data_IF_690875607723
#
_entry.id   IF_690875607723
#
_cell.length_a   1.000
_cell.length_b   1.000
_cell.length_c   1.000
_cell.angle_alpha   90.00
_cell.angle_beta   90.00
_cell.angle_gamma   90.00
#
_symmetry.space_group_name_H-M   'P 1'
#
loop_
_entity.id
_entity.type
_entity.pdbx_description
1 polymer ?
#
# COMPACT_ATOMS: atom_id res chain seq x y z
N UNK A 1 -37.61 -24.83 15.84
CA UNK A 1 -36.75 -24.06 15.88
C UNK A 1 -35.90 -23.25 15.06
N UNK A 2 -35.84 -23.58 14.10
CA UNK A 2 -35.85 -22.07 12.89
C UNK A 2 -36.84 -21.13 13.35
N UNK A 3 -37.88 -20.99 13.16
CA UNK A 3 -38.94 -20.12 13.44
C UNK A 3 -38.43 -19.09 14.55
N UNK A 4 -38.32 -20.09 15.70
CA UNK A 4 -38.24 -19.30 17.29
C UNK A 4 -36.84 -18.67 17.16
N UNK A 5 -35.94 -19.31 16.89
CA UNK A 5 -34.65 -18.19 16.47
C UNK A 5 -34.81 -17.82 15.97
N UNK A 6 -35.67 -17.52 14.60
CA UNK A 6 -35.39 -16.00 13.88
C UNK A 6 -36.24 -15.07 14.67
N UNK A 7 -37.53 -15.56 15.14
CA UNK A 7 -38.45 -14.66 15.84
C UNK A 7 -38.07 -14.13 16.99
N UNK A 8 -37.15 -14.67 17.85
CA UNK A 8 -36.17 -14.39 18.78
C UNK A 8 -34.86 -13.27 17.99
N UNK A 9 -34.41 -13.47 17.09
CA UNK A 9 -33.19 -12.51 16.33
C UNK A 9 -33.74 -11.03 15.82
N UNK A 10 -35.38 -11.30 15.37
CA UNK A 10 -36.01 -10.17 15.20
C UNK A 10 -36.55 -8.72 16.08
N UNK A 11 -36.00 -9.50 17.25
CA UNK A 11 -36.37 -8.94 18.84
C UNK A 11 -35.28 -7.51 19.05
N UNK A 12 -34.32 -7.11 18.41
CA UNK A 12 -33.63 -6.05 18.36
C UNK A 12 -33.16 -5.13 17.34
N UNK A 13 -32.85 -3.76 17.35
CA UNK A 13 -32.86 -2.61 16.82
C UNK A 13 -31.59 -2.99 15.86
N UNK A 14 -30.81 -3.78 16.19
CA UNK A 14 -29.22 -4.29 15.61
C UNK A 14 -29.23 -5.16 14.71
N UNK A 15 -30.35 -6.31 14.76
CA UNK A 15 -30.57 -6.99 13.82
C UNK A 15 -31.25 -6.46 13.08
N UNK A 16 -32.17 -5.76 13.07
CA UNK A 16 -32.71 -4.73 11.89
C UNK A 16 -32.14 -4.64 11.01
N UNK A 17 -31.01 -3.78 11.13
CA UNK A 17 -30.21 -2.90 10.31
C UNK A 17 -29.52 -4.09 9.57
N UNK A 18 -28.93 -5.35 9.99
CA UNK A 18 -27.91 -6.51 9.59
C UNK A 18 -29.37 -7.65 8.98
N UNK A 19 -30.44 -7.97 9.15
CA UNK A 19 -31.42 -8.51 8.39
C UNK A 19 -31.45 -7.37 7.02
N UNK A 20 -31.79 -6.00 6.95
CA UNK A 20 -32.01 -4.91 5.63
C UNK A 20 -30.86 -5.01 5.30
N UNK A 21 -29.66 -5.06 5.35
CA UNK A 21 -28.34 -5.40 4.54
C UNK A 21 -28.74 -6.54 3.90
N UNK A 22 -28.47 -7.62 4.80
CA UNK A 22 -28.69 -8.66 4.34
C UNK A 22 -29.59 -8.62 2.70
N UNK A 23 -31.02 -8.45 2.71
CA UNK A 23 -31.83 -8.44 2.05
C UNK A 23 -31.02 -7.48 0.80
N UNK A 24 -30.64 -5.71 1.51
CA UNK A 24 -29.91 -5.52 0.56
C UNK A 24 -29.08 -5.96 -0.41
N UNK A 25 -28.02 -6.65 -0.18
CA UNK A 25 -27.05 -7.38 -0.94
C UNK A 25 -27.64 -7.71 -1.76
N UNK A 26 -28.34 -9.03 -0.99
CA UNK A 26 -29.02 -10.37 -2.12
C UNK A 26 -29.66 -9.42 -3.36
N UNK A 27 -30.66 -8.88 -2.92
CA UNK A 27 -31.62 -7.92 -4.11
C UNK A 27 -30.50 -7.32 -5.12
N UNK A 28 -29.50 -6.82 -4.68
CA UNK A 28 -28.44 -6.22 -5.46
C UNK A 28 -27.50 -7.36 -6.67
N UNK A 29 -27.74 -8.04 -6.15
CA UNK A 29 -26.61 -9.25 -6.49
C UNK A 29 -27.82 -10.07 -7.83
N UNK A 30 -28.83 -10.27 -7.11
CA UNK A 30 -29.86 -10.53 -8.56
C UNK A 30 -30.06 -9.61 -9.56
N UNK A 31 -30.09 -8.35 -8.91
CA UNK A 31 -29.94 -7.20 -10.51
C UNK A 31 -31.40 -6.63 -10.21
N UNK A 32 -32.38 -7.08 -8.96
CA UNK A 32 -33.57 -6.56 -8.58
C UNK A 32 -33.90 -5.18 -7.99
N UNK A 33 -34.72 -4.48 -8.61
CA UNK A 33 -34.84 -3.26 -8.09
C UNK A 33 -35.81 -2.97 -6.76
N UNK A 34 -35.77 -2.10 -6.08
CA UNK A 34 -36.70 -1.68 -4.93
C UNK A 34 -37.99 -1.65 -4.52
N UNK A 35 -38.44 -1.51 -5.77
CA UNK A 35 -39.68 -1.35 -6.34
C UNK A 35 -40.19 -3.13 -6.84
N UNK A 36 -39.57 -3.96 -7.72
CA UNK A 36 -39.66 -4.69 -8.20
C UNK A 36 -39.92 -5.89 -6.78
N UNK A 37 -38.83 -5.60 -5.84
CA UNK A 37 -38.75 -6.56 -4.85
C UNK A 37 -40.20 -5.95 -4.12
N UNK A 38 -40.38 -5.29 -3.61
CA UNK A 38 -41.54 -4.44 -3.04
C UNK A 38 -43.09 -4.99 -3.34
N UNK A 39 -42.92 -4.90 -5.19
CA UNK A 39 -44.31 -5.63 -5.44
C UNK A 39 -44.59 -7.13 -5.51
N UNK A 40 -43.39 -8.15 -5.43
CA UNK A 40 -43.23 -9.59 -5.41
C UNK A 40 -43.87 -9.53 -3.78
N UNK A 41 -42.69 -9.09 -3.25
CA UNK A 41 -43.35 -9.24 -1.38
C UNK A 41 -44.33 -8.74 -0.56
N UNK A 42 -45.51 -8.15 -1.77
CA UNK A 42 -46.44 -7.62 -1.41
C UNK A 42 -46.66 -6.18 -0.13
N UNK A 43 -45.37 -5.38 -0.86
CA UNK A 43 -45.24 -4.64 0.64
C UNK A 43 -45.27 -3.20 -0.56
N UNK A 44 -45.32 -1.75 0.51
CA UNK A 44 -45.19 -0.72 -0.13
C UNK A 44 -43.75 -0.80 -0.25
N UNK A 45 -43.01 0.24 -1.25
CA UNK A 45 -42.15 0.07 -2.00
C UNK A 45 -41.22 1.32 -0.73
N UNK A 46 -41.91 2.15 -0.05
CA UNK A 46 -41.26 3.50 1.00
C UNK A 46 -40.91 2.09 2.19
N UNK A 47 -41.94 1.55 2.49
CA UNK A 47 -41.83 0.30 3.28
C UNK A 47 -40.21 -0.51 3.19
N UNK A 48 -40.20 -1.07 2.21
CA UNK A 48 -39.06 -2.01 1.81
C UNK A 48 -38.05 -0.93 2.11
N UNK A 49 -37.87 0.01 1.47
CA UNK A 49 -36.54 0.97 1.76
C UNK A 49 -36.00 1.62 3.04
N UNK A 50 -37.15 1.23 3.80
CA UNK A 50 -37.22 1.77 5.75
C UNK A 50 -36.43 0.21 5.92
N UNK A 51 -37.34 -1.01 6.06
CA UNK A 51 -36.80 -2.06 6.15
C UNK A 51 -34.47 -2.07 5.67
N UNK A 52 -34.59 -2.33 4.51
CA UNK A 52 -33.43 -2.32 4.14
C UNK A 52 -32.30 -1.46 4.49
N UNK A 53 -32.61 0.08 4.84
CA UNK A 53 -31.97 0.86 5.97
C UNK A 53 -31.83 0.57 7.26
N UNK A 54 -32.36 -0.39 7.74
CA UNK A 54 -32.36 -1.08 8.96
C UNK A 54 -33.00 0.36 9.97
N UNK A 55 -34.28 1.49 9.12
CA UNK A 55 -34.61 2.22 9.75
C UNK A 55 -36.22 1.68 10.51
N UNK A 56 -36.78 0.69 9.95
CA UNK A 56 -37.30 0.20 10.77
C UNK A 56 -37.79 -1.65 10.16
N UNK A 57 -38.02 -2.14 11.46
CA UNK A 57 -37.91 -3.66 11.57
C UNK A 57 -39.28 -4.22 10.53
N UNK A 58 -39.15 -5.43 10.02
CA UNK A 58 -40.04 -6.48 9.49
C UNK A 58 -40.90 -7.04 10.31
N UNK A 59 -42.37 -7.57 10.64
CA UNK A 59 -42.33 -8.77 10.95
C UNK A 59 -41.58 -9.93 10.52
N UNK A 60 -42.47 -10.94 11.26
CA UNK A 60 -41.35 -12.38 10.71
C UNK A 60 -42.13 -12.97 9.54
N UNK A 61 -43.10 -12.02 9.37
CA UNK A 61 -44.08 -12.85 7.95
C UNK A 61 -43.89 -12.36 7.23
N UNK A 62 -43.37 -10.71 6.98
CA UNK A 62 -43.07 -10.06 5.75
C UNK A 62 -41.53 -10.19 5.81
N UNK A 63 -40.64 -10.40 6.60
CA UNK A 63 -39.50 -10.89 5.61
C UNK A 63 -39.69 -12.28 5.90
N UNK A 64 -39.95 -13.10 6.28
CA UNK A 64 -40.11 -14.47 4.98
C UNK A 64 -40.88 -14.39 3.97
N UNK A 65 -41.74 -13.68 3.75
CA UNK A 65 -42.24 -13.32 2.21
C UNK A 65 -41.00 -12.30 1.36
N UNK A 66 -40.42 -11.65 1.94
CA UNK A 66 -38.90 -10.67 1.23
C UNK A 66 -37.48 -12.08 1.08
N UNK A 67 -37.68 -13.22 1.97
CA UNK A 67 -36.61 -13.60 1.65
C UNK A 67 -36.94 -14.88 0.82
N UNK A 68 -38.15 -15.44 0.82
CA UNK A 68 -38.81 -16.15 -0.08
C UNK A 68 -38.22 -15.38 -1.69
N UNK A 69 -38.66 -14.54 -2.24
CA UNK A 69 -38.71 -13.87 -3.23
C UNK A 69 -36.90 -13.53 -3.75
N UNK A 70 -35.83 -13.60 -2.61
CA UNK A 70 -34.41 -13.44 -2.53
C UNK A 70 -34.22 -14.62 -2.73
N UNK A 71 -34.84 -16.12 -2.55
CA UNK A 71 -34.45 -17.30 -2.13
C UNK A 71 -33.13 -17.52 -1.30
N UNK A 72 -33.81 -16.56 -0.33
CA UNK A 72 -32.61 -16.56 1.25
C UNK A 72 -33.17 -17.49 2.13
N UNK A 73 -32.34 -18.63 2.58
CA UNK A 73 -31.89 -19.52 3.45
C UNK A 73 -31.44 -19.14 4.88
N UNK A 74 -32.08 -18.26 4.95
CA UNK A 74 -31.25 -17.34 6.38
C UNK A 74 -31.08 -18.54 7.22
N UNK A 75 -29.68 -18.18 7.75
CA UNK A 75 -28.81 -19.06 8.45
C UNK A 75 -28.55 -17.72 9.59
N UNK A 76 -28.60 -17.81 11.00
CA UNK A 76 -28.03 -17.25 11.86
C UNK A 76 -26.49 -18.12 12.20
N UNK A 77 -25.51 -17.42 12.00
CA UNK A 77 -24.21 -18.09 12.36
C UNK A 77 -23.99 -17.38 13.98
N UNK A 78 -22.99 -17.93 14.18
CA UNK A 78 -22.12 -17.60 15.86
C UNK A 78 -21.78 -16.34 15.40
N UNK A 79 -21.67 -15.17 16.03
CA UNK A 79 -21.36 -14.30 15.68
C UNK A 79 -19.77 -13.53 16.30
N UNK A 80 -19.63 -14.93 17.34
CA UNK A 80 -18.49 -14.73 17.84
C UNK A 80 -17.41 -15.74 17.00
N UNK A 81 -17.55 -16.60 16.76
CA UNK A 81 -17.15 -17.67 15.74
C UNK A 81 -16.52 -16.98 14.53
N UNK A 82 -17.45 -16.32 13.71
CA UNK A 82 -17.79 -15.05 12.60
C UNK A 82 -16.39 -14.55 12.94
N UNK A 83 -16.33 -13.63 13.65
CA UNK A 83 -15.64 -12.47 14.23
C UNK A 83 -14.07 -13.10 14.26
N UNK A 84 -14.11 -13.91 15.32
CA UNK A 84 -13.01 -14.63 15.45
C UNK A 84 -12.28 -15.03 13.54
N UNK A 85 -12.89 -15.79 12.85
CA UNK A 85 -12.64 -16.03 11.55
C UNK A 85 -12.11 -15.04 10.91
N UNK A 86 -12.89 -13.57 11.00
CA UNK A 86 -12.20 -12.25 9.95
C UNK A 86 -11.32 -11.61 10.43
N UNK A 87 -11.19 -11.57 12.13
CA UNK A 87 -10.22 -11.55 12.65
C UNK A 87 -8.81 -11.81 12.63
N UNK A 88 -8.75 -13.54 12.59
CA UNK A 88 -8.10 -14.32 11.87
C UNK A 88 -7.31 -13.95 11.16
N UNK A 89 -7.77 -13.73 9.82
CA UNK A 89 -7.42 -13.40 7.95
C UNK A 89 -6.81 -11.78 8.31
N UNK A 90 -7.77 -11.02 8.63
CA UNK A 90 -7.07 -9.32 9.08
C UNK A 90 -5.76 -9.73 10.16
N UNK A 91 -5.33 -10.79 11.09
CA UNK A 91 -4.44 -10.78 11.52
C UNK A 91 -3.08 -11.22 10.90
N UNK A 92 -3.29 -12.54 9.83
CA UNK A 92 -2.38 -13.14 8.94
C UNK A 92 -2.07 -11.28 7.91
N UNK A 93 -2.85 -11.27 7.96
CA UNK A 93 -2.99 -10.10 6.29
C UNK A 93 -1.67 -8.79 7.64
N UNK A 94 -1.97 -8.44 8.74
CA UNK A 94 -1.24 -7.56 9.78
C UNK A 94 0.61 -7.98 9.71
N UNK A 95 0.37 -9.14 9.71
CA UNK A 95 1.44 -9.69 10.46
C UNK A 95 1.91 -10.60 8.75
N UNK A 96 1.45 -9.91 7.69
CA UNK A 96 2.28 -10.39 6.46
C UNK A 96 2.80 -12.16 6.51
N UNK A 97 1.50 -12.68 6.77
CA UNK A 97 1.75 -13.98 6.70
C UNK A 97 0.47 -14.68 5.30
N UNK A 98 1.02 -14.46 4.41
CA UNK A 98 0.35 -13.64 3.04
C UNK A 98 -0.17 -15.94 2.75
N UNK A 99 0.76 -16.73 2.91
CA UNK A 99 0.09 -18.31 2.94
C UNK A 99 -1.41 -18.51 3.69
N UNK A 100 -0.63 -17.94 4.78
CA UNK A 100 -1.90 -18.21 5.77
C UNK A 100 -3.39 -17.17 5.84
N UNK A 101 -3.12 -16.33 5.29
CA UNK A 101 -3.86 -15.10 4.74
C UNK A 101 -5.05 -16.21 3.66
N UNK A 102 -3.96 -16.61 2.53
CA UNK A 102 -4.39 -17.33 1.42
C UNK A 102 -5.13 -18.29 1.37
N UNK A 103 -4.87 -19.31 2.43
CA UNK A 103 -5.51 -20.31 2.82
C UNK A 103 -6.57 -20.43 3.88
N UNK A 104 -6.80 -19.36 4.62
CA UNK A 104 -7.80 -18.70 4.81
C UNK A 104 -8.98 -18.34 4.21
N UNK A 105 -8.48 -17.50 3.16
CA UNK A 105 -9.53 -17.06 2.40
C UNK A 105 -9.99 -17.81 1.70
N UNK A 106 -9.27 -19.36 1.04
CA UNK A 106 -9.92 -20.42 0.10
C UNK A 106 -10.47 -21.22 1.15
N UNK A 107 -10.60 -21.51 2.00
CA UNK A 107 -11.18 -21.86 3.50
C UNK A 107 -12.80 -21.21 2.99
N UNK A 108 -12.83 -19.74 3.33
CA UNK A 108 -14.57 -19.08 3.46
C UNK A 108 -14.78 -19.07 2.42
N UNK A 109 -14.18 -19.14 0.72
CA UNK A 109 -14.61 -19.31 -0.40
C UNK A 109 -15.65 -21.09 -0.74
N UNK A 110 -15.07 -21.50 -0.16
CA UNK A 110 -15.36 -23.12 -0.33
C UNK A 110 -16.52 -23.37 0.43
N UNK A 111 -16.73 -22.19 2.03
CA UNK A 111 -17.98 -22.67 2.64
C UNK A 111 -18.70 -20.78 2.22
N UNK A 112 -18.88 -20.16 1.12
CA UNK A 112 -19.66 -19.00 0.67
C UNK A 112 -21.29 -19.14 0.75
N UNK A 113 -21.44 -20.30 0.43
CA UNK A 113 -23.35 -20.15 0.61
C UNK A 113 -23.39 -20.39 2.04
N UNK A 114 -22.30 -20.65 3.15
CA UNK A 114 -23.18 -20.59 4.64
C UNK A 114 -22.97 -18.57 5.07
N UNK A 115 -22.11 -18.20 4.02
CA UNK A 115 -22.28 -16.53 4.69
C UNK A 115 -22.93 -15.51 3.74
N UNK A 116 -23.49 -16.03 2.85
CA UNK A 116 -23.30 -15.47 1.70
C UNK A 116 -25.62 -14.90 2.20
N UNK A 117 -26.39 -15.75 2.75
CA UNK A 117 -27.32 -15.94 3.44
C UNK A 117 -27.41 -15.75 4.54
N UNK A 118 -26.13 -15.23 5.46
CA UNK A 118 -26.50 -15.06 6.80
C UNK A 118 -25.94 -13.86 7.59
N UNK A 119 -26.12 -13.90 8.55
CA UNK A 119 -25.35 -12.67 9.50
C UNK A 119 -24.49 -12.13 9.32
N UNK A 120 -23.23 -12.91 8.72
CA UNK A 120 -21.56 -12.81 8.26
C UNK A 120 -21.52 -12.30 6.58
N UNK A 121 -22.16 -11.89 6.25
CA UNK A 121 -22.32 -11.18 4.75
C UNK A 121 -21.19 -10.47 4.44
N UNK A 122 -21.63 -9.48 5.43
CA UNK A 122 -20.46 -8.33 5.25
C UNK A 122 -19.55 -8.06 5.15
N UNK A 123 -18.92 -9.03 6.73
CA UNK A 123 -17.35 -9.70 7.04
C UNK A 123 -16.45 -10.47 5.80
N UNK A 124 -17.82 -10.97 4.77
CA UNK A 124 -17.08 -12.19 3.56
C UNK A 124 -16.94 -10.95 2.55
N UNK A 125 -18.02 -9.42 2.20
CA UNK A 125 -17.55 -8.93 1.10
C UNK A 125 -16.10 -8.21 1.59
N UNK A 126 -16.24 -7.58 3.14
CA UNK A 126 -15.17 -7.08 3.19
C UNK A 126 -13.96 -7.35 3.32
N UNK A 127 -13.50 -8.70 3.97
CA UNK A 127 -12.38 -9.74 4.12
C UNK A 127 -11.88 -9.55 2.54
N UNK A 128 -12.98 -9.82 2.09
CA UNK A 128 -12.28 -10.23 0.20
C UNK A 128 -11.84 -9.50 -0.47
N UNK A 129 -12.72 -8.27 -0.04
CA UNK A 129 -11.88 -6.94 -0.77
C UNK A 129 -10.79 -6.32 -0.53
N UNK A 130 -10.24 -6.01 1.15
CA UNK A 130 -9.08 -6.41 1.44
C UNK A 130 -8.42 -7.09 1.28
N UNK A 131 -8.22 -8.65 1.22
CA UNK A 131 -7.32 -9.56 0.99
C UNK A 131 -7.07 -9.75 -0.73
N UNK A 132 -7.86 -8.77 -1.44
CA UNK A 132 -8.03 -8.63 -3.24
C UNK A 132 -7.26 -7.35 -3.23
N UNK A 133 -7.36 -6.22 -2.29
CA UNK A 133 -6.29 -5.00 -2.55
C UNK A 133 -4.95 -5.35 -2.10
N UNK A 134 -4.72 -6.15 -0.78
CA UNK A 134 -3.73 -6.23 -0.90
C UNK A 134 -2.59 -7.34 -1.64
N UNK A 135 -3.39 -8.38 -2.30
CA UNK A 135 -2.60 -9.34 -2.97
C UNK A 135 -2.22 -8.98 -4.60
N UNK A 136 -3.20 -7.97 -5.13
CA UNK A 136 -3.27 -7.88 -6.16
C UNK A 136 -2.53 -5.85 -6.47
N UNK A 137 -1.99 -5.27 -5.73
CA UNK A 137 -1.68 -4.37 -5.72
C UNK A 137 -1.81 -3.40 -6.59
N UNK A 138 -2.37 -2.99 -6.85
CA UNK A 138 -2.58 -1.88 -8.27
C UNK A 138 -3.11 -2.72 -9.69
N UNK A 139 -2.83 -4.41 -9.63
CA UNK A 139 -3.19 -5.02 -10.70
C UNK A 139 -4.66 -4.79 -11.18
N UNK A 140 -5.44 -4.24 -12.21
CA UNK A 140 -6.86 -3.92 -12.35
C UNK A 140 -7.55 -5.06 -12.26
N UNK A 141 -8.37 -5.09 -11.36
CA UNK A 141 -9.35 -6.22 -11.12
C UNK A 141 -11.13 -6.61 -10.82
N UNK A 142 -11.82 -6.78 -12.09
CA UNK A 142 -13.04 -6.24 -12.21
C UNK A 142 -13.75 -6.44 -10.68
N UNK A 143 -13.36 -7.81 -10.17
CA UNK A 143 -13.84 -8.24 -8.56
C UNK A 143 -13.70 -7.17 -7.59
N UNK A 144 -12.49 -6.45 -7.49
CA UNK A 144 -11.82 -5.85 -6.80
C UNK A 144 -13.51 -4.46 -6.90
N UNK A 145 -13.26 -4.11 -7.80
CA UNK A 145 -14.69 -3.36 -8.21
C UNK A 145 -16.04 -3.36 -7.73
N UNK A 146 -16.40 -4.94 -8.35
CA UNK A 146 -17.60 -5.35 -7.71
C UNK A 146 -17.82 -5.29 -6.30
N UNK A 147 -16.55 -5.78 -5.58
CA UNK A 147 -16.91 -5.63 -4.01
C UNK A 147 -16.97 -4.73 -3.60
N UNK A 148 -15.84 -3.56 -3.72
CA UNK A 148 -15.88 -1.89 -3.37
C UNK A 148 -17.19 -1.18 -3.53
N UNK A 149 -17.95 -1.72 -5.03
CA UNK A 149 -19.16 -1.08 -5.16
C UNK A 149 -20.50 -1.27 -4.37
N UNK A 150 -20.60 -2.83 -3.67
CA UNK A 150 -21.30 -3.54 -3.12
C UNK A 150 -21.54 -2.69 -1.80
N UNK A 151 -19.96 -2.92 -1.16
CA UNK A 151 -20.18 -2.49 0.00
C UNK A 151 -20.37 -0.80 0.33
N UNK A 152 -20.37 -0.29 -1.37
CA UNK A 152 -20.23 1.34 -0.96
C UNK A 152 -21.56 1.51 -0.73
N UNK A 153 -22.78 0.95 -1.68
CA UNK A 153 -23.63 0.92 -1.28
C UNK A 153 -24.45 0.33 -0.67
N UNK A 154 -23.87 -0.25 0.63
CA UNK A 154 -24.46 -0.71 2.11
C UNK A 154 -23.57 0.24 2.91
N UNK A 155 -22.77 1.19 2.18
CA UNK A 155 -22.53 2.35 3.39
C UNK A 155 -22.70 2.53 4.81
N UNK A 156 -24.05 3.25 4.68
CA UNK A 156 -24.83 4.00 5.61
C UNK A 156 -25.09 2.53 7.10
N UNK A 157 -25.25 1.63 6.71
CA UNK A 157 -25.47 0.40 7.76
C UNK A 157 -24.48 -0.45 8.29
N UNK A 158 -23.15 0.05 7.49
CA UNK A 158 -22.08 -0.59 8.26
C UNK A 158 -21.64 -0.25 9.91
N UNK A 159 -21.45 -0.83 10.51
CA UNK A 159 -20.46 -0.44 11.65
C UNK A 159 -19.18 0.45 11.83
N UNK A 160 -19.37 0.91 12.59
CA UNK A 160 -18.10 2.09 12.81
C UNK A 160 -16.74 1.51 12.07
N UNK A 161 -16.38 0.13 13.02
CA UNK A 161 -15.29 -0.50 12.83
C UNK A 161 -15.21 -0.88 10.91
N UNK A 162 -16.47 -1.36 10.38
CA UNK A 162 -16.34 -1.83 8.95
C UNK A 162 -16.13 -0.57 8.27
N UNK A 163 -16.57 0.61 8.27
CA UNK A 163 -16.68 2.22 7.89
C UNK A 163 -15.16 2.56 8.10
N UNK A 164 -14.40 2.30 9.07
CA UNK A 164 -12.54 2.20 9.25
C UNK A 164 -12.36 1.10 8.47
N UNK A 165 -12.76 -0.22 8.30
CA UNK A 165 -11.52 -0.92 7.45
C UNK A 165 -11.98 -0.52 5.98
N UNK A 166 -13.16 0.14 5.61
CA UNK A 166 -13.90 -0.38 3.97
C UNK A 166 -12.90 1.30 3.96
N UNK A 167 -12.89 2.43 4.40
CA UNK A 167 -12.15 3.75 3.96
C UNK A 167 -10.54 3.07 4.22
N UNK A 168 -10.26 2.73 5.26
CA UNK A 168 -8.67 2.43 4.99
C UNK A 168 -7.98 1.37 3.73
N UNK A 169 -8.87 0.83 3.60
CA UNK A 169 -8.43 0.08 2.35
C UNK A 169 -8.58 0.36 1.09
N UNK A 170 -9.80 0.95 0.58
CA UNK A 170 -9.65 2.17 -0.38
C UNK A 170 -8.80 2.88 -0.61
N UNK A 171 -8.46 3.49 0.42
CA UNK A 171 -7.16 4.15 0.71
C UNK A 171 -6.07 3.50 0.17
N UNK A 172 -5.29 2.33 0.76
CA UNK A 172 -4.68 1.76 0.21
C UNK A 172 -4.66 1.04 -1.46
N UNK A 173 -5.90 0.99 -1.73
CA UNK A 173 -5.95 0.50 -3.16
C UNK A 173 -5.81 1.64 -3.86
N UNK A 174 -6.18 3.07 -3.82
CA UNK A 174 -5.83 4.70 -4.09
C UNK A 174 -4.18 4.70 -4.16
N UNK A 175 -3.26 3.72 -3.03
CA UNK A 175 -2.11 4.81 -3.07
C UNK A 175 -1.67 3.62 -4.27
N UNK A 176 -1.91 2.20 -4.50
CA UNK A 176 -1.59 1.37 -5.78
C UNK A 176 -1.86 1.65 -6.83
N UNK A 177 -2.79 2.57 -7.47
CA UNK A 177 -3.39 3.31 -8.15
C UNK A 177 -2.79 4.30 -8.38
N UNK A 178 -1.56 5.10 -7.79
CA UNK A 178 -0.65 6.00 -7.51
C UNK A 178 -1.81 7.49 -7.30
N UNK A 179 -2.81 7.30 -6.89
CA UNK A 179 -3.70 8.28 -6.62
C UNK A 179 -3.40 8.76 -4.90
N UNK A 180 -2.39 9.42 -4.52
CA UNK A 180 -1.98 9.52 -3.20
C UNK A 180 -3.02 10.56 -2.78
N UNK A 181 -3.27 11.77 -3.28
CA UNK A 181 -3.83 12.82 -2.29
C UNK A 181 -5.54 12.16 -2.18
N UNK A 182 -5.79 11.12 -2.76
CA UNK A 182 -7.25 10.42 -2.50
C UNK A 182 -7.20 9.29 -1.69
N UNK A 183 -6.12 8.63 -1.67
CA UNK A 183 -5.56 8.25 -1.02
C UNK A 183 -5.27 8.13 0.79
N UNK A 184 -4.41 9.84 1.05
CA UNK A 184 -4.81 10.64 2.01
C UNK A 184 -6.41 11.11 2.49
N UNK A 185 -6.42 11.45 1.58
CA UNK A 185 -7.76 11.65 2.15
C UNK A 185 -8.94 10.01 2.71
N UNK A 186 -9.29 9.21 2.56
CA UNK A 186 -9.58 8.05 2.13
C UNK A 186 -8.85 7.68 3.76
N UNK A 187 -7.81 7.57 3.83
CA UNK A 187 -6.54 7.19 5.05
C UNK A 187 -7.25 8.01 6.48
N UNK A 188 -7.23 9.30 6.16
CA UNK A 188 -7.62 10.17 7.24
C UNK A 188 -9.18 10.12 7.51
N UNK A 189 -9.88 9.63 6.43
CA UNK A 189 -11.51 9.70 7.31
C UNK A 189 -11.27 8.10 7.88
N UNK A 190 -10.57 7.19 7.52
CA UNK A 190 -10.66 6.19 8.19
C UNK A 190 -10.10 6.56 10.24
N UNK A 191 -9.28 7.43 10.36
CA UNK A 191 -9.13 8.20 11.57
C UNK A 191 -10.57 8.83 12.08
N UNK A 192 -10.99 9.65 11.15
CA UNK A 192 -12.01 10.34 11.34
C UNK A 192 -13.74 9.80 12.19
N UNK A 193 -13.50 8.51 11.33
CA UNK A 193 -14.76 7.47 12.23
C UNK A 193 -14.43 6.97 14.03
N UNK A 194 -13.08 7.03 14.11
CA UNK A 194 -12.84 7.04 15.41
C UNK A 194 -11.53 5.87 15.89
N UNK A 195 -11.14 6.18 17.22
CA UNK A 195 -10.27 5.20 17.32
C UNK A 195 -10.53 3.46 17.66
N UNK A 196 -9.81 3.07 17.18
CA UNK A 196 -9.80 1.29 16.77
C UNK A 196 -8.73 0.43 17.08
N UNK A 197 -8.64 -0.83 17.19
CA UNK A 197 -7.64 -1.86 17.05
C UNK A 197 -7.03 -1.63 15.83
N UNK A 198 -7.34 -1.13 14.55
CA UNK A 198 -6.75 -1.01 13.45
C UNK A 198 -5.83 0.15 13.54
N UNK A 199 -6.17 1.72 14.02
CA UNK A 199 -5.87 2.69 14.12
C UNK A 199 -3.95 2.77 13.70
N UNK A 200 -3.25 1.75 14.37
CA UNK A 200 -2.25 1.48 14.01
C UNK A 200 -1.20 1.25 12.60
N UNK A 201 -2.35 0.69 11.71
CA UNK A 201 -2.24 -0.10 10.78
C UNK A 201 -2.63 1.10 9.93
N UNK A 202 -3.64 1.95 9.95
CA UNK A 202 -3.51 3.15 9.35
C UNK A 202 -2.98 4.25 9.42
N UNK A 203 -2.03 4.81 10.31
CA UNK A 203 -1.04 5.17 10.80
C UNK A 203 -0.15 4.79 9.91
N UNK A 204 0.38 3.77 9.64
CA UNK A 204 1.09 2.70 8.99
C UNK A 204 1.26 3.28 7.20
N UNK A 205 -0.56 3.18 6.73
CA UNK A 205 -0.71 3.40 5.92
C UNK A 205 -0.36 4.87 5.45
N UNK A 206 -1.00 5.79 6.65
CA UNK A 206 -0.57 6.94 6.16
C UNK A 206 1.04 7.44 5.95
N UNK A 207 2.05 7.07 6.79
CA UNK A 207 3.33 6.87 6.57
C UNK A 207 4.26 6.24 5.33
N UNK A 208 3.17 5.47 4.90
CA UNK A 208 3.66 5.08 3.54
C UNK A 208 3.31 5.34 2.24
N UNK A 209 1.93 6.35 2.66
CA UNK A 209 1.80 7.17 1.62
C UNK A 209 2.36 8.54 1.26
N UNK A 210 2.58 9.04 2.67
CA UNK A 210 3.54 10.29 2.59
C UNK A 210 4.95 10.06 2.65
N UNK A 211 5.66 8.91 2.77
CA UNK A 211 7.34 8.50 1.99
C UNK A 211 7.03 8.55 0.59
N UNK A 212 6.09 7.71 0.08
CA UNK A 212 6.39 8.02 -1.10
C UNK A 212 6.21 9.14 -1.91
N UNK A 213 5.34 9.66 -1.42
CA UNK A 213 4.71 11.15 -2.08
C UNK A 213 5.96 12.23 -1.33
N UNK A 214 6.79 12.53 -0.96
CA UNK A 214 7.74 12.80 -0.60
C UNK A 214 7.44 14.29 0.41
N UNK A 215 6.72 13.61 0.95
CA UNK A 215 6.18 14.51 2.53
C UNK A 215 6.74 13.73 3.91
N UNK A 216 8.10 14.28 4.34
CA UNK A 216 8.95 13.15 5.07
C UNK A 216 8.74 13.45 6.73
N UNK A 217 8.07 14.58 6.87
CA UNK A 217 7.77 14.96 7.96
C UNK A 217 6.42 14.75 8.57
N UNK A 218 5.06 14.93 7.95
CA UNK A 218 4.00 13.97 8.58
C UNK A 218 4.24 12.62 7.99
N UNK A 219 5.11 11.89 7.44
CA UNK A 219 5.44 10.10 7.17
C UNK A 219 6.25 10.18 8.64
N UNK A 220 7.05 10.74 8.86
CA UNK A 220 7.68 10.62 10.32
C UNK A 220 6.57 10.41 11.53
N UNK A 221 5.72 11.22 11.66
CA UNK A 221 4.69 11.35 12.35
C UNK A 221 3.83 10.45 12.74
N UNK A 222 3.47 9.66 11.70
CA UNK A 222 2.63 8.80 10.93
C UNK A 222 3.46 7.60 11.63
N UNK A 223 4.47 7.57 11.03
CA UNK A 223 5.18 5.82 11.23
C UNK A 223 5.56 6.21 12.70
N UNK A 224 6.30 6.97 13.90
CA UNK A 224 6.32 6.68 15.17
C UNK A 224 5.08 6.53 15.43
N UNK A 225 3.51 7.04 15.06
CA UNK A 225 2.43 6.90 15.36
C UNK A 225 1.68 4.95 15.84
N UNK A 226 2.67 4.12 14.63
CA UNK A 226 2.14 3.26 14.33
C UNK A 226 3.23 2.17 14.72
N UNK A 227 4.64 2.33 14.96
CA UNK A 227 5.78 1.52 15.79
C UNK A 227 5.83 1.14 16.96
N UNK A 228 5.33 2.19 17.88
CA UNK A 228 5.20 1.67 19.16
C UNK A 228 4.30 1.05 19.65
N UNK A 229 3.69 0.50 18.53
CA UNK A 229 1.86 -0.79 18.54
C UNK A 229 3.14 -2.04 18.17
N UNK A 230 3.63 -1.75 17.02
CA UNK A 230 4.15 -3.03 16.21
C UNK A 230 5.14 -3.68 17.35
N UNK A 231 6.06 -2.66 17.74
CA UNK A 231 6.63 -3.65 18.87
C UNK A 231 6.49 -3.97 20.23
N UNK A 232 5.14 -3.13 20.75
CA UNK A 232 4.38 -4.20 21.55
C UNK A 232 3.83 -5.48 21.44
N UNK A 233 3.44 -4.86 20.14
CA UNK A 233 2.65 -6.85 20.07
C UNK A 233 3.59 -7.61 19.16
N UNK A 234 4.90 -7.17 18.89
CA UNK A 234 5.93 -8.19 18.29
C UNK A 234 5.16 -8.54 16.82
N UNK A 235 5.03 -7.66 16.03
CA UNK A 235 5.13 -7.80 14.81
C UNK A 235 6.01 -7.25 14.05
N UNK A 236 7.12 -7.86 14.19
CA UNK A 236 8.43 -7.41 13.54
C UNK A 236 8.70 -7.59 12.46
N UNK A 237 7.90 -7.49 11.62
CA UNK A 237 7.95 -7.91 9.60
C UNK A 237 7.05 -6.19 9.81
N UNK A 238 6.09 -5.60 10.70
CA UNK A 238 5.58 -4.39 10.30
C UNK A 238 6.54 -3.24 11.09
N UNK A 239 7.23 -4.06 12.00
CA UNK A 239 8.27 -3.26 12.64
C UNK A 239 9.31 -2.72 11.50
N UNK A 240 9.95 -3.13 11.35
CA UNK A 240 11.44 -3.74 10.02
C UNK A 240 10.82 -2.54 9.22
N UNK A 241 9.08 -2.75 8.48
CA UNK A 241 8.72 -1.65 7.27
C UNK A 241 8.89 -0.65 8.08
N UNK A 242 8.37 -0.22 8.69
CA UNK A 242 7.81 1.07 9.30
C UNK A 242 9.54 1.86 9.34
N UNK A 243 10.35 1.06 10.65
CA UNK A 243 11.61 1.81 10.08
C UNK A 243 12.17 2.06 8.78
N UNK A 244 11.88 1.17 8.07
CA UNK A 244 12.41 1.59 6.55
C UNK A 244 12.24 2.69 6.22
N UNK A 245 10.51 3.18 6.38
CA UNK A 245 10.26 4.01 6.13
C UNK A 245 10.35 5.38 7.00
N UNK A 246 10.96 5.23 8.23
CA UNK A 246 11.55 5.91 9.02
C UNK A 246 13.34 6.89 8.61
N UNK A 247 13.55 5.31 8.39
CA UNK A 247 15.19 5.66 7.94
C UNK A 247 15.12 6.41 6.70
N UNK A 248 14.10 6.49 5.65
CA UNK A 248 14.26 7.00 4.28
C UNK A 248 13.83 8.58 4.09
N UNK A 249 12.97 8.35 5.34
CA UNK A 249 12.54 10.27 5.45
C UNK A 249 13.30 10.82 6.59
N UNK A 250 13.77 10.14 7.94
CA UNK A 250 15.37 10.77 8.50
C UNK A 250 15.85 11.47 7.06
N UNK A 251 16.50 10.15 6.34
CA UNK A 251 17.78 10.81 5.62
C UNK A 251 17.19 11.71 4.45
N UNK A 252 15.53 11.81 4.31
CA UNK A 252 15.34 13.50 3.61
C UNK A 252 15.28 14.88 4.22
N UNK A 253 14.81 14.41 5.31
CA UNK A 253 15.43 15.62 6.33
C UNK A 253 16.68 15.91 6.47
N UNK A 254 17.55 15.39 6.37
CA UNK A 254 18.77 15.43 6.68
C UNK A 254 19.03 15.11 8.32
N UNK A 255 18.34 13.92 8.88
CA UNK A 255 18.42 13.45 10.32
C UNK A 255 19.29 12.31 10.07
N UNK A 256 20.66 12.05 9.76
CA UNK A 256 21.28 11.04 9.06
C UNK A 256 21.82 10.24 10.26
N UNK A 257 21.77 10.12 11.32
CA UNK A 257 22.02 9.80 12.51
C UNK A 257 20.68 8.40 12.78
N UNK A 258 19.66 9.01 12.92
CA UNK A 258 18.42 8.39 13.01
C UNK A 258 18.02 7.35 11.80
N UNK A 259 18.63 7.99 10.97
CA UNK A 259 18.36 7.21 9.63
C UNK A 259 19.29 5.70 9.85
N UNK A 260 20.47 5.72 9.99
CA UNK A 260 21.39 4.96 10.20
C UNK A 260 21.08 4.17 11.10
N UNK A 261 20.54 4.86 12.43
CA UNK A 261 20.35 3.61 13.88
C UNK A 261 19.01 2.98 12.83
N UNK A 262 17.95 3.73 12.53
CA UNK A 262 16.97 2.45 11.67
C UNK A 262 17.10 1.63 10.80
N UNK A 263 17.94 1.78 9.86
CA UNK A 263 18.69 0.48 9.21
C UNK A 263 19.35 -0.72 9.77
N UNK A 264 20.13 0.17 10.86
CA UNK A 264 20.95 -0.53 11.70
C UNK A 264 20.07 -1.93 12.58
N UNK A 265 18.88 -1.38 13.08
CA UNK A 265 17.91 -1.96 13.76
C UNK A 265 17.05 -2.98 12.74
N UNK A 266 16.79 -2.78 11.31
CA UNK A 266 16.44 -3.60 10.40
C UNK A 266 17.48 -4.54 10.23
N UNK A 267 18.63 -4.22 10.26
CA UNK A 267 19.90 -5.32 10.10
C UNK A 267 19.70 -6.23 11.20
N UNK A 268 19.56 -5.95 12.52
CA UNK A 268 19.49 -6.45 13.60
C UNK A 268 18.62 -7.41 13.95
N UNK A 269 17.44 -6.82 13.35
CA UNK A 269 16.15 -7.57 13.66
C UNK A 269 15.87 -8.87 12.70
N UNK A 270 16.41 -8.52 11.57
CA UNK A 270 16.40 -9.35 10.25
C UNK A 270 17.46 -10.36 10.51
N UNK A 271 18.97 -10.40 11.16
CA UNK A 271 19.79 -11.37 11.37
C UNK A 271 18.87 -12.05 12.61
N UNK A 272 18.11 -11.86 13.58
CA UNK A 272 17.58 -12.65 14.97
C UNK A 272 16.21 -13.59 14.47
N UNK A 273 16.01 -12.61 13.37
CA UNK A 273 14.56 -13.78 13.31
C UNK A 273 14.43 -14.35 11.71
N UNK A 274 15.74 -14.56 11.01
CA UNK A 274 15.97 -14.87 9.73
C UNK A 274 15.37 -14.10 8.71
N UNK A 275 14.61 -12.96 8.73
CA UNK A 275 14.40 -12.05 8.07
C UNK A 275 15.27 -11.51 6.93
N UNK A 276 15.57 -12.63 6.13
CA UNK A 276 16.84 -12.13 5.11
C UNK A 276 16.47 -10.70 4.33
N UNK A 277 15.33 -11.17 4.04
CA UNK A 277 14.74 -10.63 2.29
C UNK A 277 14.54 -8.89 2.69
N UNK A 278 14.57 -8.15 4.22
CA UNK A 278 14.84 -7.29 4.29
C UNK A 278 16.00 -6.83 4.37
N UNK A 279 17.37 -7.14 4.18
CA UNK A 279 18.76 -6.95 4.35
C UNK A 279 19.22 -6.05 3.19
N UNK A 280 19.20 -6.59 1.90
CA UNK A 280 19.80 -5.93 0.67
C UNK A 280 18.82 -4.82 0.81
N UNK A 281 17.39 -4.49 0.80
CA UNK A 281 17.25 -2.78 1.22
C UNK A 281 17.80 -2.10 1.80
N UNK A 282 17.94 -2.46 3.49
CA UNK A 282 18.82 -1.84 4.37
C UNK A 282 19.77 -1.39 3.58
N UNK A 283 21.05 -2.38 3.42
CA UNK A 283 22.15 -1.84 2.50
C UNK A 283 22.16 -1.35 1.70
N UNK A 284 21.63 -1.17 0.22
CA UNK A 284 21.25 -0.22 -0.59
C UNK A 284 20.94 1.20 -0.15
N UNK A 285 20.03 1.18 1.00
CA UNK A 285 20.01 2.44 2.04
C UNK A 285 20.89 3.17 2.74
N UNK A 286 21.21 2.16 3.43
CA UNK A 286 23.11 2.82 3.96
C UNK A 286 23.77 3.04 2.57
N UNK A 287 24.01 2.36 1.79
CA UNK A 287 25.25 2.92 0.70
C UNK A 287 25.02 4.41 0.46
N UNK A 288 23.12 4.50 0.22
CA UNK A 288 23.03 5.78 -0.34
C UNK A 288 23.53 6.94 0.92
N UNK A 289 23.00 6.61 1.91
CA UNK A 289 23.37 7.36 3.08
C UNK A 289 24.33 7.72 3.44
N UNK A 290 25.74 7.02 3.13
CA UNK A 290 26.75 7.17 3.53
C UNK A 290 27.87 7.65 2.49
N UNK A 291 26.83 7.42 1.17
CA UNK A 291 27.16 8.29 -0.30
C UNK A 291 27.52 9.73 0.06
N UNK A 292 26.00 10.63 0.70
CA UNK A 292 25.98 11.46 0.50
C UNK A 292 27.38 12.27 1.83
N UNK A 293 27.34 11.36 2.61
CA UNK A 293 28.77 12.21 3.24
C UNK A 293 30.13 11.61 2.71
N UNK A 294 29.81 11.09 1.68
CA UNK A 294 31.44 10.35 0.74
C UNK A 294 32.21 9.42 1.45
N UNK A 295 31.62 9.08 2.57
CA UNK A 295 32.62 7.93 2.66
C UNK A 295 32.54 6.64 2.28
N UNK A 296 33.03 6.74 1.39
CA UNK A 296 33.40 5.72 -0.21
C UNK A 296 33.42 4.20 0.45
N UNK A 297 34.32 4.28 1.52
CA UNK A 297 35.01 2.56 2.25
C UNK A 297 33.52 2.23 2.61
N UNK A 298 32.77 2.62 3.39
CA UNK A 298 31.19 2.47 3.73
C UNK A 298 30.09 1.96 2.96
N UNK A 299 30.17 2.46 1.76
CA UNK A 299 29.40 2.71 0.56
C UNK A 299 29.56 1.38 -0.45
N UNK A 300 31.03 0.94 -0.31
CA UNK A 300 31.72 -0.20 -0.99
C UNK A 300 30.94 -1.36 -0.26
N UNK A 301 31.59 -1.66 1.09
CA UNK A 301 31.15 -2.55 2.13
C UNK A 301 29.72 -3.09 2.07
N UNK A 302 28.97 -2.12 1.79
CA UNK A 302 27.30 -2.27 1.97
C UNK A 302 27.12 -2.64 0.49
N UNK A 303 27.35 -2.40 -0.69
CA UNK A 303 26.97 -2.47 -2.29
C UNK A 303 27.60 -4.15 -1.78
N UNK A 304 28.55 -4.49 -0.94
CA UNK A 304 28.94 -5.85 -1.35
C UNK A 304 27.99 -6.91 -0.34
N UNK A 305 27.86 -6.39 0.86
CA UNK A 305 26.80 -7.12 1.69
C UNK A 305 25.71 -6.80 0.60
N UNK A 306 24.96 -6.51 0.17
CA UNK A 306 24.14 -6.23 -0.29
C UNK A 306 23.24 -7.39 -1.29
N UNK A 307 25.21 -7.09 -2.22
CA UNK A 307 24.94 -7.86 -3.69
C UNK A 307 24.92 -9.31 -3.35
N UNK A 308 25.59 -9.94 -1.89
CA UNK A 308 26.05 -11.08 -2.01
C UNK A 308 25.04 -11.56 -1.69
N UNK A 309 23.64 -10.85 -1.15
CA UNK A 309 22.67 -11.43 -0.78
C UNK A 309 21.40 -11.51 -2.11
N UNK A 310 21.53 -10.26 -2.25
CA UNK A 310 20.73 -10.25 -4.12
C UNK A 310 21.33 -9.46 -5.09
N UNK A 311 22.05 -10.62 -5.87
CA UNK A 311 23.37 -10.21 -6.64
C UNK A 311 22.70 -9.43 -8.21
N UNK A 312 20.98 -9.34 -8.19
CA UNK A 312 19.99 -8.77 -9.26
C UNK A 312 19.85 -8.11 -9.20
N UNK A 313 19.68 -7.05 -7.50
CA UNK A 313 19.07 -5.93 -7.60
C UNK A 313 20.01 -4.76 -8.18
N UNK A 314 19.38 -4.27 -9.07
CA UNK A 314 20.45 -3.26 -10.10
C UNK A 314 20.58 -1.81 -9.31
N UNK A 315 20.03 -1.44 -8.23
CA UNK A 315 20.40 -0.35 -7.54
C UNK A 315 21.48 -0.25 -6.85
N UNK A 316 22.12 -1.62 -6.80
CA UNK A 316 23.87 -1.50 -6.44
C UNK A 316 24.53 -1.19 -7.13
N UNK A 317 24.32 -1.61 -8.84
CA UNK A 317 25.21 -1.32 -9.73
C UNK A 317 25.27 0.41 -9.89
N UNK A 318 24.04 0.96 -9.85
CA UNK A 318 23.76 2.32 -10.31
C UNK A 318 24.35 3.16 -9.13
N UNK A 319 24.34 2.75 -7.76
CA UNK A 319 25.08 3.27 -6.72
C UNK A 319 26.62 2.91 -6.44
N UNK A 320 27.01 1.51 -6.95
CA UNK A 320 28.37 1.65 -6.79
C UNK A 320 29.09 2.23 -8.17
N UNK A 321 28.33 2.80 -9.74
CA UNK A 321 28.38 3.74 -10.74
C UNK A 321 28.79 5.14 -10.06
N UNK A 322 27.79 5.22 -9.64
CA UNK A 322 28.06 7.03 -8.73
C UNK A 322 28.85 7.05 -7.68
N UNK A 323 29.39 6.46 -6.53
CA UNK A 323 29.95 6.19 -6.00
C UNK A 323 31.56 6.24 -6.50
N UNK A 324 31.86 5.88 -7.39
CA UNK A 324 33.53 5.50 -8.22
C UNK A 324 33.58 6.52 -8.94
N UNK A 325 32.25 7.01 -9.56
CA UNK A 325 32.44 8.21 -10.21
C UNK A 325 32.83 9.71 -9.50
N UNK A 326 32.27 9.26 -8.20
CA UNK A 326 32.50 10.66 -6.82
C UNK A 326 34.11 10.58 -6.53
N UNK A 327 34.12 9.28 -6.62
CA UNK A 327 35.31 8.84 -5.84
C UNK A 327 36.56 8.69 -6.80
N UNK A 328 36.41 9.22 -7.60
CA UNK A 328 37.03 9.18 -8.97
C UNK A 328 37.96 7.84 -9.26
N UNK A 329 37.89 6.70 -8.92
CA UNK A 329 37.81 5.72 -9.06
C UNK A 329 38.09 4.99 -10.52
N UNK A 330 38.78 5.11 -11.12
CA UNK A 330 38.45 4.38 -12.81
C UNK A 330 38.29 2.66 -12.65
N UNK A 331 39.24 2.62 -12.16
CA UNK A 331 38.47 0.98 -12.23
C UNK A 331 37.59 -0.01 -11.44
N UNK A 332 37.08 1.05 -10.14
CA UNK A 332 36.19 0.62 -9.72
C UNK A 332 35.06 0.92 -10.52
N UNK A 333 34.61 1.99 -11.32
CA UNK A 333 34.25 2.98 -12.27
C UNK A 333 33.80 1.41 -13.85
N UNK A 334 35.17 1.45 -14.04
CA UNK A 334 34.73 0.31 -15.43
C UNK A 334 34.68 -1.10 -14.71
N UNK A 335 34.56 -1.72 -13.54
CA UNK A 335 33.75 -2.80 -12.54
C UNK A 335 32.68 -2.09 -13.10
N UNK A 336 32.07 -1.58 -12.57
CA UNK A 336 30.92 -1.58 -11.92
C UNK A 336 29.66 -1.25 -13.70
N UNK A 337 30.52 -0.32 -14.37
CA UNK A 337 30.06 -0.22 -15.80
C UNK A 337 29.65 -1.34 -16.17
N UNK A 338 30.57 -2.44 -16.60
CA UNK A 338 30.53 -3.48 -17.00
C UNK A 338 29.60 -4.57 -16.46
N UNK A 339 29.29 -4.37 -15.32
CA UNK A 339 28.60 -5.19 -14.37
C UNK A 339 27.34 -4.88 -14.95
N UNK A 340 27.08 -3.67 -14.98
CA UNK A 340 25.48 -3.43 -15.38
C UNK A 340 25.28 -3.41 -16.55
N UNK A 341 26.19 -3.90 -17.89
CA UNK A 341 25.97 -4.43 -18.86
C UNK A 341 26.12 -5.51 -19.43
N UNK A 342 26.62 -6.57 -18.24
CA UNK A 342 25.37 -8.16 -18.06
C UNK A 342 24.20 -8.72 -18.80
N UNK A 343 23.87 -8.96 -19.54
CA UNK A 343 22.82 -9.75 -20.14
C UNK A 343 21.70 -9.57 -19.11
N UNK A 344 21.62 -10.03 -17.61
CA UNK A 344 20.73 -10.29 -16.72
C UNK A 344 19.95 -8.94 -16.31
N UNK A 345 20.89 -7.95 -16.77
CA UNK A 345 20.22 -6.45 -16.45
C UNK A 345 19.75 -5.48 -17.75
N UNK A 346 19.91 -6.18 -18.82
CA UNK A 346 19.25 -5.46 -20.39
C UNK A 346 17.85 -5.19 -20.18
N UNK A 347 16.87 -5.69 -19.58
CA UNK A 347 15.77 -5.58 -19.31
C UNK A 347 15.51 -4.33 -18.91
N UNK A 348 16.31 -4.02 -17.68
CA UNK A 348 15.78 -2.96 -16.50
C UNK A 348 16.61 -1.39 -17.13
N UNK A 349 15.54 -0.79 -17.51
CA UNK A 349 15.53 0.64 -18.38
C UNK A 349 16.08 1.12 -17.31
N UNK A 350 15.95 1.50 -15.92
CA UNK A 350 16.38 2.83 -15.32
C UNK A 350 18.24 2.39 -15.60
N UNK A 351 18.33 1.10 -15.36
CA UNK A 351 20.38 1.27 -15.23
C UNK A 351 20.64 1.27 -16.92
N UNK A 352 19.77 0.50 -17.80
CA UNK A 352 20.26 0.92 -18.70
C UNK A 352 20.66 2.29 -19.44
N UNK A 353 19.56 3.30 -19.31
CA UNK A 353 19.60 4.62 -19.75
C UNK A 353 20.50 5.50 -18.68
N UNK A 354 20.72 5.33 -17.40
CA UNK A 354 21.90 5.95 -16.98
C UNK A 354 23.35 4.98 -17.33
N UNK A 355 23.68 4.02 -17.52
CA UNK A 355 24.58 3.98 -17.98
C UNK A 355 24.97 4.33 -19.32
N UNK A 356 24.19 4.58 -20.26
CA UNK A 356 24.36 5.38 -21.62
C UNK A 356 24.51 6.64 -21.00
N UNK A 357 23.66 7.28 -19.99
CA UNK A 357 23.69 8.83 -19.94
C UNK A 357 25.62 9.21 -19.02
N UNK A 358 25.67 7.69 -18.58
CA UNK A 358 27.20 8.27 -18.02
C UNK A 358 28.04 8.30 -19.03
N UNK A 359 28.02 7.72 -19.93
CA UNK A 359 29.01 7.26 -20.80
C UNK A 359 29.17 8.04 -21.60
N UNK A 360 27.75 8.72 -21.86
CA UNK A 360 27.40 10.34 -23.23
C UNK A 360 28.51 11.07 -22.53
N UNK A 361 27.89 11.57 -20.80
CA UNK A 361 28.79 12.92 -20.31
C UNK A 361 29.74 12.78 -20.49
N UNK A 362 30.63 11.66 -20.50
CA UNK A 362 32.19 11.44 -20.36
C UNK A 362 33.26 10.91 -21.63
N UNK A 363 32.17 11.03 -22.85
CA UNK A 363 32.73 10.93 -24.20
C UNK A 363 32.87 12.45 -24.96
N UNK A 364 33.43 12.47 -26.25
CA UNK A 364 33.60 13.19 -27.20
C UNK A 364 32.35 13.12 -28.15
N UNK A 365 31.24 12.39 -28.05
CA UNK A 365 30.52 11.89 -28.61
C UNK A 365 29.09 13.01 -29.33
N UNK A 366 29.21 13.11 -30.31
CA UNK A 366 27.84 13.98 -30.96
C UNK A 366 26.18 13.37 -30.81
N UNK A 367 26.29 12.68 -29.31
CA UNK A 367 24.99 12.03 -29.11
C UNK A 367 23.62 13.46 -28.24
N UNK A 368 22.46 13.19 -28.69
CA UNK A 368 21.34 13.84 -27.72
C UNK A 368 21.36 13.57 -26.11
N UNK A 369 22.58 14.17 -25.34
CA UNK A 369 22.83 13.99 -24.25
C UNK A 369 21.41 14.57 -23.33
N UNK A 370 20.51 15.50 -23.45
CA UNK A 370 19.56 16.52 -23.10
C UNK A 370 18.48 15.43 -23.05
N UNK A 371 18.30 14.24 -24.55
CA UNK A 371 17.15 13.78 -24.72
C UNK A 371 17.07 11.91 -24.02
N UNK A 372 18.53 11.83 -23.91
CA UNK A 372 19.21 10.84 -22.68
C UNK A 372 18.76 11.02 -20.94
N UNK A 373 18.92 12.06 -21.43
CA UNK A 373 18.95 13.21 -19.21
C UNK A 373 17.29 12.54 -19.17
N UNK A 374 16.47 12.73 -20.23
CA UNK A 374 15.18 13.03 -19.83
C UNK A 374 14.19 11.46 -20.01
N UNK A 375 14.87 10.63 -20.73
CA UNK A 375 14.45 9.55 -20.77
C UNK A 375 14.92 8.75 -19.33
N UNK A 376 16.19 9.09 -19.12
CA UNK A 376 16.53 8.51 -17.73
C UNK A 376 15.76 8.91 -16.30
N UNK A 377 15.50 10.17 -16.69
CA UNK A 377 14.89 11.09 -15.36
C UNK A 377 13.49 9.87 -15.52
N UNK A 378 12.45 9.67 -16.64
CA UNK A 378 11.38 9.33 -16.48
C UNK A 378 11.56 8.02 -15.94
N UNK A 379 12.56 7.40 -16.67
CA UNK A 379 12.54 5.75 -16.15
C UNK A 379 12.63 5.38 -14.76
N UNK A 380 13.19 6.49 -14.04
CA UNK A 380 13.42 6.36 -12.30
C UNK A 380 12.41 7.00 -11.69
N UNK A 381 11.54 7.83 -11.92
CA UNK A 381 9.90 8.78 -11.77
C UNK A 381 9.01 7.71 -12.07
N UNK A 382 8.58 6.53 -12.97
CA UNK A 382 8.35 5.41 -12.66
C UNK A 382 7.95 4.75 -11.43
N UNK A 383 9.19 4.19 -10.67
CA UNK A 383 10.14 3.44 -9.34
C UNK A 383 10.18 4.84 -8.56
N UNK A 384 9.59 6.14 -8.17
CA UNK A 384 9.75 7.01 -7.09
C UNK A 384 10.80 7.24 -6.54
N UNK A 385 12.52 6.69 -6.87
CA UNK A 385 13.09 6.99 -6.21
C UNK A 385 13.65 8.51 -6.19
N UNK A 386 13.30 9.10 -5.00
CA UNK A 386 14.03 10.40 -4.80
C UNK A 386 15.51 10.28 -4.91
N UNK A 387 16.50 9.58 -4.40
CA UNK A 387 17.36 9.73 -4.16
C UNK A 387 18.51 9.21 -4.88
N UNK A 388 17.68 8.69 -6.21
CA UNK A 388 18.31 8.57 -7.56
C UNK A 388 18.39 9.39 -8.43
N UNK A 389 17.21 10.14 -8.61
CA UNK A 389 16.36 11.17 -9.15
C UNK A 389 17.29 12.19 -8.62
N UNK A 390 17.28 12.82 -7.50
CA UNK A 390 18.52 14.09 -6.75
C UNK A 390 19.78 13.35 -7.10
N UNK A 391 20.67 12.16 -7.38
CA UNK A 391 21.73 12.22 -7.43
C UNK A 391 22.26 12.21 -8.71
N UNK A 392 20.92 12.19 -9.82
CA UNK A 392 20.98 12.36 -11.70
C UNK A 392 21.29 14.16 -12.06
N UNK A 393 19.93 14.43 -11.67
CA UNK A 393 19.63 15.82 -11.45
C UNK A 393 21.22 16.46 -11.49
N UNK A 394 21.63 16.50 -10.25
CA UNK A 394 23.29 17.08 -9.87
C UNK A 394 24.15 16.32 -10.99
N UNK A 395 24.61 15.64 -11.15
CA UNK A 395 25.48 14.97 -12.65
C UNK A 395 25.24 15.73 -13.49
N UNK A 396 23.50 15.90 -14.25
CA UNK A 396 23.55 16.80 -15.29
C UNK A 396 23.90 18.43 -15.14
N UNK A 397 23.60 19.04 -13.57
CA UNK A 397 23.98 19.82 -13.26
C UNK A 397 25.67 20.16 -13.32
N UNK A 398 26.16 19.33 -12.72
CA UNK A 398 27.71 19.23 -12.87
C UNK A 398 28.25 19.23 -13.85
N UNK A 399 27.38 18.46 -15.36
CA UNK A 399 28.20 18.38 -16.95
C UNK A 399 27.91 19.76 -17.30
N UNK A 400 26.49 20.17 -17.44
CA UNK A 400 26.35 21.85 -17.58
C UNK A 400 27.10 22.61 -17.41
N UNK A 401 27.10 22.96 -15.93
CA UNK A 401 28.24 24.08 -15.95
C UNK A 401 29.55 24.06 -16.68
N UNK A 402 30.20 22.62 -16.14
CA UNK A 402 31.52 22.08 -16.51
C UNK A 402 32.02 22.91 -18.33
N UNK A 403 30.84 22.97 -19.07
CA UNK A 403 30.67 23.01 -20.36
C UNK A 403 29.90 24.70 -20.59
N UNK A 404 29.94 25.68 -19.35
CA UNK A 404 29.37 26.64 -19.72
C UNK A 404 27.96 27.12 -19.63
N UNK A 405 27.49 25.90 -19.75
CA UNK A 405 25.78 25.73 -19.74
C UNK A 405 25.01 26.65 -18.08
N UNK A 406 25.52 27.40 -18.00
CA UNK A 406 24.82 28.42 -16.60
C UNK A 406 23.59 28.32 -16.53
N UNK A 407 22.93 29.08 -17.67
CA UNK A 407 21.44 29.45 -17.66
C UNK A 407 20.73 27.84 -17.76
N UNK A 408 21.50 27.05 -18.34
CA UNK A 408 20.62 25.72 -18.50
C UNK A 408 20.08 25.13 -16.72
N UNK A 409 21.63 24.74 -16.61
CA UNK A 409 22.48 24.64 -14.99
C UNK A 409 21.26 24.97 -14.04
N UNK A 410 21.01 26.08 -13.96
CA UNK A 410 20.39 26.98 -12.64
C UNK A 410 18.71 26.77 -13.12
N UNK A 411 17.85 26.32 -14.35
CA UNK A 411 16.74 26.09 -14.50
C UNK A 411 16.66 24.65 -13.58
N UNK A 412 17.62 23.40 -13.89
CA UNK A 412 17.61 22.18 -13.38
C UNK A 412 17.92 22.48 -12.05
N UNK A 413 18.47 23.35 -11.68
CA UNK A 413 18.58 23.64 -9.94
C UNK A 413 17.65 23.69 -9.21
N UNK A 414 17.00 24.51 -10.31
CA UNK A 414 15.62 25.33 -9.74
C UNK A 414 14.24 24.51 -9.67
N UNK A 415 14.10 23.58 -10.89
CA UNK A 415 13.28 22.25 -10.86
C UNK A 415 14.21 21.17 -9.89
N UNK A 416 14.88 21.33 -9.53
CA UNK A 416 15.30 20.27 -8.31
C UNK A 416 14.89 20.76 -7.03
N UNK A 417 14.92 21.85 -6.62
CA UNK A 417 15.15 22.56 -5.52
C UNK A 417 13.07 22.25 -5.39
N UNK A 418 12.73 22.50 -6.50
CA UNK A 418 10.88 22.48 -6.53
C UNK A 418 10.57 21.16 -5.69
N UNK A 419 11.06 20.23 -6.95
CA UNK A 419 10.69 18.91 -6.88
C UNK A 419 11.07 18.14 -5.34
N UNK A 420 11.89 18.53 -4.78
CA UNK A 420 12.34 18.22 -3.63
C UNK A 420 11.54 18.94 -2.73
N UNK A 421 11.27 20.17 -2.67
CA UNK A 421 10.29 20.95 -1.55
C UNK A 421 9.08 20.39 -1.79
N UNK A 422 8.34 19.88 -2.86
CA UNK A 422 6.86 19.72 -2.99
C UNK A 422 7.20 20.94 -3.83
N UNK A 423 6.01 21.21 -5.04
CA UNK A 423 5.45 22.69 -5.61
C UNK A 423 4.76 23.00 -4.34
N UNK A 424 4.80 24.65 -4.60
CA UNK A 424 3.40 25.10 -3.44
C UNK A 424 2.71 25.09 -4.51
N UNK A 425 1.64 24.43 -3.87
CA UNK A 425 0.21 24.62 -4.59
C UNK A 425 -0.33 25.92 -3.78
N UNK A 426 0.01 27.11 -4.77
CA UNK A 426 -0.71 28.45 -4.75
C UNK A 426 -1.98 28.49 -4.96
#
# INVERSE_FOLDING_TARGET
MREVLFKKYISSSENAKLLGTLIRINRIEQNISVEALANYAKIARSYLSQVERGVRSASGKKYASIFEQLDIDFKVIDNDLMTQRFENILEAINYVDNDKAKLLIDKLENSKVHFAHSTGIVEYYLIRFIFYVITQKGTWSPEIDELENKLLRIRGNLSQNYKILLSQYRGVRKYYDKEFDEALTLLHRANDYGISKHTPMINYHIGLVYTVYNKPVPAILACLKSKSYFEKEMNYKRSIATRMHLGINYSLVGDYQLAEDNYNDIIQISKKLDFSNYLPTAYINLAYLHLRYRNFDMVYKYLELGRKLDPNHWDFIYCGILTSSKAKDNEALSKWIKLGKDDKFSDVKPLRYFIELFESLHSETNVDIKGLYEKTIESIKENFNYIEYEAIVLMYIEFLESNRMYKEALNYQQELFWTMKGKRDD
#
